data_IF_636256866635
#
_entry.id   IF_636256866635
#
_cell.length_a   1.000
_cell.length_b   1.000
_cell.length_c   1.000
_cell.angle_alpha   90.00
_cell.angle_beta   90.00
_cell.angle_gamma   90.00
#
_symmetry.space_group_name_H-M   'P 1'
#
loop_
_entity.id
_entity.type
_entity.pdbx_description
1 polymer ?
#
# COMPACT_ATOMS: atom_id res chain seq x y z
N UNK A 1 10.66 2.42 10.97
CA UNK A 1 10.31 1.82 9.47
C UNK A 1 10.70 2.48 8.44
N UNK A 2 10.77 3.98 7.93
CA UNK A 2 10.92 4.14 7.11
C UNK A 2 12.71 3.73 6.70
N UNK A 3 14.10 3.72 7.39
CA UNK A 3 14.88 3.23 7.10
C UNK A 3 14.68 1.61 7.02
N UNK A 4 13.82 0.78 7.16
CA UNK A 4 13.67 -0.53 6.18
C UNK A 4 13.28 -0.27 4.55
N UNK A 5 12.11 0.69 4.91
CA UNK A 5 12.24 1.26 3.46
C UNK A 5 13.67 1.69 2.39
N UNK A 6 14.63 2.43 2.87
CA UNK A 6 15.82 2.92 2.71
C UNK A 6 16.74 1.53 2.40
N UNK A 7 16.49 1.01 3.28
CA UNK A 7 17.48 -0.73 3.22
C UNK A 7 16.97 -1.36 1.93
N UNK A 8 15.72 -1.40 1.81
CA UNK A 8 15.36 -2.18 0.71
C UNK A 8 15.47 -1.46 -0.79
N UNK A 9 15.63 -0.82 -0.46
CA UNK A 9 15.73 0.38 -1.97
C UNK A 9 17.64 0.19 -2.24
N UNK A 10 18.14 0.35 -1.40
CA UNK A 10 19.87 0.49 -0.98
C UNK A 10 20.22 -0.57 -1.62
N UNK A 11 19.75 -1.96 -1.16
CA UNK A 11 19.92 -3.13 -1.46
C UNK A 11 19.63 -3.48 -3.17
N UNK A 12 18.69 -3.00 -3.44
CA UNK A 12 17.68 -3.31 -4.72
C UNK A 12 18.78 -2.44 -6.29
N UNK A 13 19.47 -1.06 -5.19
CA UNK A 13 20.41 -0.74 -6.07
C UNK A 13 22.06 -0.64 -6.16
N UNK A 14 22.17 -1.60 -5.27
CA UNK A 14 23.53 -2.55 -4.89
C UNK A 14 23.41 -3.62 -6.16
N UNK A 15 22.24 -4.07 -6.67
CA UNK A 15 22.46 -4.98 -7.25
C UNK A 15 21.72 -4.51 -8.75
N UNK A 16 21.86 -3.42 -9.13
CA UNK A 16 21.19 -2.84 -10.34
C UNK A 16 19.47 -3.30 -10.81
N UNK A 17 19.31 -3.52 -9.72
CA UNK A 17 17.35 -4.27 -9.87
C UNK A 17 16.50 -2.92 -10.52
N UNK A 18 17.12 -2.29 -10.11
CA UNK A 18 16.54 -0.38 -10.84
C UNK A 18 16.90 0.30 -11.81
N UNK A 19 15.94 -0.01 -12.82
CA UNK A 19 16.39 0.69 -14.34
C UNK A 19 16.94 1.83 -13.89
N UNK A 20 17.88 2.91 -14.91
CA UNK A 20 17.86 4.45 -14.48
C UNK A 20 16.71 5.11 -14.64
N UNK A 21 15.84 4.88 -15.44
CA UNK A 21 14.54 5.20 -15.69
C UNK A 21 13.18 4.85 -15.27
N UNK A 22 13.57 3.98 -14.16
CA UNK A 22 12.72 3.70 -12.81
C UNK A 22 11.78 4.55 -12.14
N UNK A 23 10.95 4.46 -11.64
CA UNK A 23 10.14 4.83 -10.73
C UNK A 23 8.85 4.69 -9.61
N UNK A 24 9.20 3.98 -8.85
CA UNK A 24 8.35 3.30 -7.69
C UNK A 24 8.57 3.74 -6.15
N UNK A 25 7.42 3.40 -6.08
CA UNK A 25 7.05 3.29 -4.58
C UNK A 25 7.35 2.25 -3.77
N UNK A 26 8.12 2.28 -2.64
CA UNK A 26 8.48 1.34 -1.65
C UNK A 26 7.58 1.37 -0.53
N UNK A 27 7.26 0.20 -0.05
CA UNK A 27 6.56 0.63 0.98
C UNK A 27 6.76 -0.83 2.07
N UNK A 28 6.26 0.25 3.29
CA UNK A 28 6.65 -1.78 4.55
C UNK A 28 5.82 -0.89 5.70
N UNK A 29 4.87 -2.22 5.93
CA UNK A 29 4.10 -2.30 6.87
C UNK A 29 4.43 -3.17 8.16
N UNK A 30 4.07 -2.75 9.86
CA UNK A 30 4.29 -3.66 10.50
C UNK A 30 2.71 -3.23 11.40
N UNK A 31 2.03 -4.03 11.62
CA UNK A 31 0.77 -3.96 12.77
C UNK A 31 1.13 -5.55 13.83
N UNK A 32 -0.21 -5.31 14.60
CA UNK A 32 -0.39 -6.36 15.53
C UNK A 32 -1.95 -6.36 15.81
N UNK A 33 -2.43 -7.50 15.20
CA UNK A 33 -4.27 -7.70 15.82
C UNK A 33 -4.64 -9.18 15.99
N UNK A 34 -5.35 -9.02 17.17
CA UNK A 34 -5.52 -10.33 18.11
C UNK A 34 -4.37 -11.19 18.30
N UNK A 35 -3.21 -10.05 18.87
CA UNK A 35 -2.20 -10.67 19.55
C UNK A 35 -0.80 -11.04 18.39
N UNK A 36 -1.23 -11.15 17.24
CA UNK A 36 -0.40 -11.56 16.09
C UNK A 36 0.20 -10.39 15.25
N UNK A 37 1.48 -10.29 14.95
CA UNK A 37 2.44 -9.36 14.44
C UNK A 37 2.52 -9.98 13.08
N UNK A 38 2.60 -8.68 12.55
CA UNK A 38 2.34 -8.63 10.72
C UNK A 38 3.92 -7.54 9.92
N UNK A 39 4.29 -8.58 9.39
CA UNK A 39 5.86 -7.65 8.85
C UNK A 39 5.56 -7.61 7.37
N UNK A 40 5.10 -6.59 6.74
CA UNK A 40 5.00 -6.58 5.18
C UNK A 40 5.77 -5.35 4.78
N UNK A 41 5.90 -6.08 3.22
CA UNK A 41 6.74 -5.14 2.42
C UNK A 41 6.50 -5.12 0.50
N UNK A 42 5.93 -3.77 0.24
CA UNK A 42 5.69 -3.80 -1.10
C UNK A 42 6.02 -3.20 -1.81
N UNK A 43 5.97 -2.93 -3.49
CA UNK A 43 6.73 -2.07 -4.47
C UNK A 43 5.21 -2.10 -5.28
N UNK A 44 5.22 -0.79 -5.51
CA UNK A 44 3.80 -0.37 -6.82
C UNK A 44 3.61 -1.06 -7.67
N UNK A 45 5.09 -1.26 -8.74
CA UNK A 45 5.21 -1.58 -9.73
C UNK A 45 5.36 -3.54 -9.52
N UNK A 46 4.43 -3.86 -10.02
CA UNK A 46 4.27 -5.81 -9.96
C UNK A 46 5.33 -6.10 -10.73
N UNK A 47 6.35 -5.48 -11.45
CA UNK A 47 7.90 -6.05 -12.16
C UNK A 47 8.73 -6.15 -11.51
N UNK A 48 8.69 -5.34 -10.26
CA UNK A 48 9.92 -5.40 -9.18
C UNK A 48 9.84 -6.53 -8.17
N UNK A 49 10.11 -7.42 -8.15
CA UNK A 49 10.15 -8.96 -7.38
C UNK A 49 11.24 -8.17 -5.70
N UNK A 50 10.89 -7.76 -4.99
CA UNK A 50 11.54 -6.61 -3.41
C UNK A 50 11.96 -8.44 -2.71
N UNK A 51 11.34 -9.53 -2.79
CA UNK A 51 11.62 -10.85 -2.10
C UNK A 51 13.36 -10.76 -1.77
N UNK A 52 13.95 -10.93 -2.40
CA UNK A 52 15.47 -11.31 -2.28
C UNK A 52 15.83 -10.06 -1.15
N UNK A 53 14.99 -8.59 -1.21
CA UNK A 53 16.01 -7.54 -0.74
C UNK A 53 15.61 -7.48 0.91
N UNK A 54 14.20 -8.08 1.35
CA UNK A 54 13.75 -8.15 2.49
C UNK A 54 14.98 -8.82 3.91
N UNK A 55 16.01 -9.71 3.24
CA UNK A 55 16.90 -9.80 4.06
C UNK A 55 17.79 -8.69 4.60
N UNK A 56 18.45 -7.71 3.79
CA UNK A 56 18.83 -6.23 4.08
C UNK A 56 18.35 -5.69 5.79
N UNK A 57 16.81 -5.55 5.62
CA UNK A 57 16.53 -4.96 6.24
C UNK A 57 16.28 -5.71 8.19
N UNK A 58 17.25 -5.10 9.03
CA UNK A 58 17.90 -4.83 9.84
C UNK A 58 16.78 -5.15 11.19
N UNK A 59 15.70 -4.14 11.34
CA UNK A 59 14.82 -4.12 12.30
C UNK A 59 13.11 -5.28 12.10
N UNK A 60 13.81 -5.97 12.63
CA UNK A 60 12.69 -7.36 13.00
C UNK A 60 13.14 -8.58 11.67
N UNK A 61 13.92 -8.38 11.62
CA UNK A 61 15.26 -9.05 10.72
C UNK A 61 14.83 -10.91 10.79
N UNK A 62 14.54 -11.16 9.51
CA UNK A 62 14.04 -12.45 8.98
C UNK A 62 12.02 -12.56 9.17
N UNK A 63 11.14 -11.53 9.67
CA UNK A 63 10.24 -11.47 10.23
C UNK A 63 9.38 -10.80 8.85
N UNK A 64 9.84 -10.16 7.84
CA UNK A 64 9.30 -9.47 6.36
C UNK A 64 9.19 -10.68 5.18
N UNK A 65 8.19 -10.37 4.96
CA UNK A 65 7.28 -10.92 3.64
C UNK A 65 6.74 -10.07 2.96
N UNK A 66 6.76 -10.91 1.54
CA UNK A 66 6.32 -9.71 0.15
C UNK A 66 5.14 -9.85 0.36
N UNK A 67 4.05 -8.71 0.29
CA UNK A 67 2.79 -8.57 0.10
C UNK A 67 2.76 -8.61 -1.58
N UNK A 68 1.85 -9.41 -2.28
CA UNK A 68 1.33 -10.01 -3.20
C UNK A 68 -0.17 -10.34 -3.76
N UNK A 69 -0.65 -9.37 -2.70
CA UNK A 69 -2.19 -9.32 -2.88
C UNK A 69 -3.15 -9.01 -4.56
N UNK A 70 -4.37 -10.09 -4.93
CA UNK A 70 -5.19 -9.51 -5.82
C UNK A 70 -5.77 -8.44 -5.69
N UNK A 71 -5.20 -7.52 -6.14
CA UNK A 71 -5.90 -6.08 -6.89
C UNK A 71 -7.21 -6.01 -7.03
N UNK A 72 -8.24 -5.14 -6.73
CA UNK A 72 -9.62 -4.90 -7.42
C UNK A 72 -9.22 -3.71 -8.78
N UNK A 73 -9.81 -3.93 -9.72
CA UNK A 73 -9.31 -3.06 -11.06
C UNK A 73 -10.70 -2.49 -11.53
N UNK A 74 -10.49 -1.63 -12.06
CA UNK A 74 -11.86 -1.32 -12.70
C UNK A 74 -12.16 -1.58 -14.08
N UNK A 75 -13.13 -1.41 -14.31
CA UNK A 75 -14.30 -1.72 -15.85
C UNK A 75 -14.80 -0.76 -15.96
N UNK A 76 -14.59 -0.34 -17.26
CA UNK A 76 -15.25 0.98 -18.06
C UNK A 76 -16.01 0.57 -18.81
N UNK A 77 -17.33 0.82 -18.27
CA UNK A 77 -18.53 0.51 -19.14
C UNK A 77 -19.35 -0.96 -18.64
N UNK A 78 -20.18 -1.18 -17.79
CA UNK A 78 -20.27 0.21 -16.85
C UNK A 78 -19.19 0.53 -15.50
N UNK A 79 -18.95 1.38 -15.53
CA UNK A 79 -17.57 2.16 -14.55
C UNK A 79 -18.02 1.50 -12.95
N UNK A 80 -17.47 0.26 -12.78
CA UNK A 80 -17.30 -0.13 -11.46
C UNK A 80 -16.28 -1.24 -11.17
N UNK A 81 -15.83 -1.37 -9.56
CA UNK A 81 -15.17 -2.25 -9.79
C UNK A 81 -15.04 -3.60 -10.33
N UNK A 82 -14.12 -4.08 -10.59
CA UNK A 82 -13.64 -5.81 -10.70
C UNK A 82 -12.87 -6.71 -9.61
N UNK A 83 -13.73 -6.91 -8.76
CA UNK A 83 -13.12 -7.74 -7.77
C UNK A 83 -13.77 -7.00 -6.44
N UNK A 84 -13.55 -7.74 -5.00
CA UNK A 84 -13.88 -7.05 -3.69
C UNK A 84 -12.75 -6.09 -2.82
N UNK A 85 -13.29 -5.43 -2.42
CA UNK A 85 -12.52 -4.24 -1.53
C UNK A 85 -12.90 -5.00 0.04
N UNK A 86 -11.38 -5.21 0.39
CA UNK A 86 -12.22 -5.80 2.39
C UNK A 86 -10.60 -4.71 3.22
N UNK A 87 -11.72 -4.83 4.70
CA UNK A 87 -10.94 -3.78 5.23
C UNK A 87 -9.78 -4.79 5.91
N UNK A 88 -9.04 -5.02 6.90
CA UNK A 88 -7.92 -5.55 7.39
C UNK A 88 -8.63 -6.40 8.08
N UNK A 89 -9.78 -5.92 8.62
CA UNK A 89 -10.51 -7.47 9.47
C UNK A 89 -11.25 -8.57 8.52
N UNK A 90 -11.17 -7.80 7.04
CA UNK A 90 -11.81 -8.80 6.21
C UNK A 90 -13.70 -8.06 5.76
N UNK A 91 -13.84 -7.07 6.33
CA UNK A 91 -15.33 -6.64 6.18
C UNK A 91 -15.59 -5.75 4.22
N UNK A 92 -16.63 -6.58 4.02
CA UNK A 92 -16.62 -5.82 2.44
C UNK A 92 -16.48 -4.00 2.72
N UNK A 93 -16.05 -3.59 1.61
CA UNK A 93 -16.12 -2.12 1.68
C UNK A 93 -16.55 -1.70 -0.31
N UNK A 94 -17.58 -0.60 0.19
CA UNK A 94 -17.69 -0.15 -1.00
C UNK A 94 -16.44 0.87 -1.49
N UNK A 95 -15.55 1.37 -2.38
CA UNK A 95 -14.63 2.25 -2.62
C UNK A 95 -15.48 3.24 -3.80
N UNK A 96 -16.00 4.96 -3.73
CA UNK A 96 -16.11 5.18 -4.54
C UNK A 96 -14.95 5.34 -5.66
N UNK A 97 -15.56 5.54 -7.30
CA UNK A 97 -15.19 5.33 -8.45
C UNK A 97 -15.18 6.88 -8.53
N UNK A 98 -16.23 7.73 -8.56
CA UNK A 98 -16.21 9.00 -9.20
C UNK A 98 -16.24 9.99 -7.56
N UNK A 99 -15.73 11.06 -8.13
CA UNK A 99 -16.60 12.03 -7.11
C UNK A 99 -17.16 13.26 -7.98
N UNK A 100 -18.51 13.72 -7.28
CA UNK A 100 -19.27 15.05 -7.85
C UNK A 100 -19.63 14.32 -9.66
N UNK A 101 -19.92 13.06 -9.54
CA UNK A 101 -20.17 12.21 -11.41
C UNK A 101 -19.18 12.08 -11.72
N UNK A 102 -17.76 12.51 -11.66
CA UNK A 102 -17.10 12.20 -12.49
C UNK A 102 -15.60 10.95 -11.91
N UNK A 103 -15.50 10.26 -13.26
CA UNK A 103 -13.91 9.38 -12.96
C UNK A 103 -13.16 9.84 -11.99
N UNK A 104 -12.84 9.35 -10.95
CA UNK A 104 -11.70 9.96 -9.91
C UNK A 104 -10.29 9.10 -10.76
N UNK A 105 -9.39 10.05 -11.49
CA UNK A 105 -8.41 10.03 -11.89
C UNK A 105 -7.50 9.00 -11.43
N UNK A 106 -6.91 7.59 -12.66
CA UNK A 106 -6.01 6.65 -11.84
C UNK A 106 -6.91 5.80 -10.56
N UNK A 107 -8.14 5.79 -10.18
CA UNK A 107 -8.17 4.49 -9.36
C UNK A 107 -7.77 3.94 -9.19
N UNK A 108 -7.58 2.97 -10.32
CA UNK A 108 -7.65 1.99 -10.83
C UNK A 108 -6.29 1.39 -10.47
N UNK A 109 -4.98 2.63 -10.41
CA UNK A 109 -3.72 2.13 -10.24
C UNK A 109 -3.29 2.26 -8.61
N UNK A 110 -2.18 1.34 -7.80
CA UNK A 110 -2.11 1.09 -6.91
C UNK A 110 -1.03 1.54 -5.94
N UNK A 111 -0.57 1.99 -5.06
CA UNK A 111 0.68 2.12 -3.86
C UNK A 111 0.97 0.73 -4.17
N UNK A 112 2.26 1.11 -2.88
CA UNK A 112 2.71 -0.21 -2.69
C UNK A 112 1.41 0.18 -0.78
N UNK A 113 1.14 1.07 -0.25
CA UNK A 113 0.18 1.44 0.73
C UNK A 113 -0.91 0.14 0.89
N UNK A 114 -1.79 0.57 -0.63
CA UNK A 114 -3.02 -0.50 -0.60
C UNK A 114 -2.74 -1.69 -0.92
N UNK A 115 -1.24 -2.56 -1.46
CA UNK A 115 -0.86 -3.77 -1.67
C UNK A 115 -0.74 -4.20 -0.40
N UNK A 116 -0.38 -3.18 0.43
CA UNK A 116 0.11 -3.77 2.15
C UNK A 116 -1.13 -4.23 2.89
N UNK A 117 -2.38 -2.96 2.85
CA UNK A 117 -3.42 -3.67 3.48
C UNK A 117 -4.16 -4.41 3.07
N UNK A 118 -4.24 -4.72 1.95
CA UNK A 118 -4.89 -6.02 1.22
C UNK A 118 -4.33 -7.40 1.67
N UNK A 119 -2.97 -7.48 1.29
CA UNK A 119 -2.37 -8.37 2.01
C UNK A 119 -2.79 -8.64 3.51
N UNK A 120 -2.69 -7.47 4.14
CA UNK A 120 -2.97 -8.05 5.67
C UNK A 120 -4.26 -8.68 6.12
N UNK A 121 -5.33 -7.90 5.20
CA UNK A 121 -6.46 -8.47 5.38
C UNK A 121 -7.13 -9.67 4.90
N UNK A 122 -5.91 -10.41 4.04
CA UNK A 122 -5.61 -11.64 3.45
C UNK A 122 -5.15 -12.89 4.71
N UNK A 123 -4.57 -12.15 5.19
CA UNK A 123 -3.57 -12.53 6.70
C UNK A 123 -4.08 -13.28 7.46
N UNK A 124 -4.88 -11.50 8.17
CA UNK A 124 -5.84 -11.77 9.27
C UNK A 124 -6.81 -13.00 8.81
N UNK A 125 -7.00 -12.89 7.85
CA UNK A 125 -8.10 -14.28 7.59
C UNK A 125 -7.82 -15.33 7.07
N UNK A 126 -6.13 -15.86 6.85
CA UNK A 126 -5.99 -17.13 6.78
C UNK A 126 -5.50 -17.79 8.42
N UNK A 127 -5.31 -16.28 8.91
CA UNK A 127 -4.83 -17.11 10.62
C UNK A 127 -5.88 -17.30 11.26
N UNK A 128 -7.44 -17.04 10.93
CA UNK A 128 -8.70 -17.17 11.35
C UNK A 128 -8.93 -16.36 12.62
N UNK A 129 -8.26 -15.26 13.11
CA UNK A 129 -7.70 -14.65 14.24
C UNK A 129 -9.01 -12.89 13.81
N UNK A 130 -10.01 -13.21 14.02
CA UNK A 130 -10.57 -11.96 14.71
C UNK A 130 -10.77 -11.27 15.82
N UNK A 131 -10.10 -10.20 15.56
CA UNK A 131 -9.75 -9.56 16.86
C UNK A 131 -9.00 -8.46 17.16
N UNK A 132 -9.14 -7.72 17.95
CA UNK A 132 -8.74 -6.12 17.78
C UNK A 132 -7.28 -5.92 16.98
N UNK A 133 -7.59 -4.55 16.20
CA UNK A 133 -6.57 -3.58 15.77
C UNK A 133 -6.09 -3.30 16.69
N UNK A 134 -4.74 -3.31 17.51
CA UNK A 134 -4.07 -3.02 18.34
C UNK A 134 -3.09 -1.85 18.11
N UNK A 135 -2.08 -1.94 16.46
CA UNK A 135 -1.88 -1.14 15.82
C UNK A 135 -1.74 -1.44 14.54
N UNK A 136 -1.44 -0.64 13.61
CA UNK A 136 -1.16 -0.42 12.41
C UNK A 136 -0.22 0.75 11.95
N UNK A 137 0.94 0.32 11.36
CA UNK A 137 1.91 1.59 10.80
C UNK A 137 2.24 1.21 9.51
N UNK A 138 2.12 2.39 8.75
CA UNK A 138 3.10 2.30 7.60
C UNK A 138 3.70 3.47 7.05
N UNK A 139 4.89 2.64 6.22
CA UNK A 139 5.94 3.50 5.88
C UNK A 139 5.80 3.34 4.29
N UNK A 140 5.84 4.85 3.25
CA UNK A 140 5.91 4.41 2.00
C UNK A 140 6.81 5.46 1.24
N UNK A 141 7.72 5.13 0.66
CA UNK A 141 8.71 6.14 0.09
C UNK A 141 8.50 5.98 -1.36
N UNK A 142 8.41 7.53 -2.27
CA UNK A 142 8.75 7.10 -3.96
C UNK A 142 10.43 7.47 -4.08
N UNK A 143 10.70 6.36 -5.29
CA UNK A 143 12.10 6.31 -5.30
C UNK A 143 11.93 7.09 -6.81
N UNK A 144 13.01 7.40 -7.48
CA UNK A 144 13.04 7.73 -8.87
C UNK A 144 14.64 7.79 -8.99
N UNK A 145 15.03 6.83 -10.30
CA UNK A 145 16.64 6.29 -11.02
C UNK A 145 16.61 7.59 -11.23
N UNK A 146 18.03 7.72 -11.31
CA UNK A 146 18.98 9.08 -11.54
C UNK A 146 18.53 9.58 -13.29
N UNK A 147 18.38 9.14 -13.94
CA UNK A 147 17.73 9.39 -15.54
C UNK A 147 16.38 9.95 -15.71
N UNK A 148 15.56 9.44 -14.38
CA UNK A 148 14.06 9.49 -14.78
C UNK A 148 14.00 11.04 -14.69
N UNK A 149 13.71 12.01 -15.51
CA UNK A 149 13.44 13.57 -15.37
C UNK A 149 12.48 13.86 -15.73
N UNK A 150 11.44 12.64 -15.79
CA UNK A 150 9.79 12.95 -15.58
C UNK A 150 8.88 12.49 -14.94
N UNK A 151 9.57 11.64 -14.33
CA UNK A 151 8.73 11.12 -13.46
C UNK A 151 7.98 12.31 -11.90
N UNK A 152 6.55 12.14 -11.89
CA UNK A 152 5.90 13.23 -11.73
C UNK A 152 6.10 13.38 -9.99
N UNK A 153 6.52 14.79 -9.59
CA UNK A 153 5.91 14.78 -8.29
C UNK A 153 4.59 14.69 -7.48
N UNK A 154 3.46 14.56 -8.55
CA UNK A 154 2.36 14.06 -8.67
C UNK A 154 1.99 12.58 -7.47
N UNK A 155 2.89 11.05 -7.61
CA UNK A 155 3.10 10.68 -6.92
C UNK A 155 4.02 10.71 -5.93
N UNK A 156 4.01 11.85 -4.82
CA UNK A 156 4.04 12.45 -3.73
C UNK A 156 3.00 13.09 -3.16
N UNK A 157 2.34 11.66 -2.16
CA UNK A 157 1.17 12.13 -1.93
C UNK A 157 1.33 13.89 -0.55
N UNK A 158 0.26 14.12 -0.65
CA UNK A 158 0.17 15.61 -0.51
C UNK A 158 0.00 15.64 1.75
N UNK A 159 -0.48 14.41 2.37
CA UNK A 159 -0.15 14.27 3.23
C UNK A 159 1.02 14.36 3.98
N UNK A 160 0.83 15.44 5.93
CA UNK A 160 1.43 15.69 6.69
C UNK A 160 2.51 14.57 6.86
N UNK A 161 3.30 14.50 6.95
CA UNK A 161 4.76 13.79 7.77
C UNK A 161 4.63 13.01 8.37
N UNK A 162 3.44 12.74 9.39
CA UNK A 162 2.88 11.79 10.00
C UNK A 162 1.33 11.49 10.02
N UNK A 163 0.74 11.18 8.81
CA UNK A 163 -0.46 11.11 8.35
C UNK A 163 -0.38 9.49 8.02
N UNK A 164 -2.06 9.02 8.23
CA UNK A 164 -2.52 7.73 8.10
C UNK A 164 -2.15 7.30 6.90
N UNK A 165 -1.93 8.07 5.90
CA UNK A 165 -1.57 7.96 3.98
C UNK A 165 -0.26 8.17 3.71
N UNK A 166 0.67 7.87 4.75
CA UNK A 166 2.13 7.85 4.03
C UNK A 166 2.74 8.30 3.30
N UNK A 167 1.73 9.88 2.32
CA UNK A 167 2.67 10.55 1.41
C UNK A 167 2.05 9.57 0.01
N UNK A 168 1.42 8.97 0.03
CA UNK A 168 0.46 7.87 -0.89
C UNK A 168 -0.09 9.19 -1.74
N UNK A 169 -0.44 8.90 -3.04
CA UNK A 169 -1.13 9.35 -4.52
C UNK A 169 -2.39 9.79 -4.06
N UNK A 170 -2.72 10.76 -4.49
CA UNK A 170 -4.47 11.05 -4.41
C UNK A 170 -5.25 10.05 -4.39
N UNK A 171 -5.46 9.11 -5.20
CA UNK A 171 -6.29 7.93 -5.54
C UNK A 171 -5.92 6.73 -4.48
N UNK A 172 -4.59 6.61 -3.93
CA UNK A 172 -4.61 5.65 -2.63
C UNK A 172 -4.96 6.59 -1.50
N UNK A 173 -4.71 7.61 -1.44
CA UNK A 173 -5.75 8.65 -0.32
C UNK A 173 -7.13 8.20 0.05
N UNK A 174 -7.75 8.43 -0.99
CA UNK A 174 -8.89 8.23 -0.76
C UNK A 174 -9.35 6.68 -0.63
N UNK A 175 -8.77 5.30 -1.09
CA UNK A 175 -8.49 4.67 -0.58
C UNK A 175 -8.14 3.69 1.06
N UNK A 176 -7.27 4.45 1.33
CA UNK A 176 -6.47 4.38 2.36
C UNK A 176 -7.35 3.96 3.88
N UNK A 177 -8.27 4.93 4.01
CA UNK A 177 -9.48 5.23 4.81
C UNK A 177 -10.14 3.63 5.04
N UNK A 178 -10.63 3.57 3.84
CA UNK A 178 -11.57 2.47 3.87
C UNK A 178 -11.17 0.97 4.27
N UNK A 179 -9.92 1.00 3.81
CA UNK A 179 -9.08 0.03 4.16
C UNK A 179 -8.49 -0.30 5.60
N UNK A 180 -7.59 0.72 6.67
CA UNK A 180 -7.85 0.22 7.51
C UNK A 180 -8.76 0.57 8.76
N UNK A 181 -9.62 1.13 8.49
CA UNK A 181 -10.45 1.37 9.62
C UNK A 181 -11.64 0.23 9.69
N UNK A 182 -11.72 0.20 10.99
CA UNK A 182 -13.21 -0.79 11.55
C UNK A 182 -14.23 0.61 11.37
N UNK A 183 -14.50 1.66 10.37
CA UNK A 183 -14.82 3.50 10.81
C UNK A 183 -16.08 2.80 9.54
N UNK A 184 -17.25 2.59 11.03
CA UNK A 184 -18.74 2.51 9.63
C UNK A 184 -19.25 2.99 8.15
N UNK A 185 -19.38 2.58 7.03
CA UNK A 185 -19.16 3.76 5.95
C UNK A 185 -19.93 5.04 6.46
N UNK A 186 -21.06 4.80 7.29
CA UNK A 186 -21.07 6.38 7.82
C UNK A 186 -20.58 7.72 8.37
N UNK A 187 -19.01 7.30 8.47
CA UNK A 187 -18.36 7.94 9.17
C UNK A 187 -17.00 8.38 8.62
N UNK A 188 -17.11 8.06 7.29
CA UNK A 188 -16.27 8.62 5.77
C UNK A 188 -17.12 9.77 5.69
N UNK A 189 -17.52 10.91 6.15
CA UNK A 189 -17.92 11.77 5.21
C UNK A 189 -16.55 12.74 4.69
N UNK A 190 -17.06 13.11 3.44
CA UNK A 190 -16.76 14.07 2.41
C UNK A 190 -15.62 15.16 2.78
N UNK A 191 -14.56 15.27 2.26
CA UNK A 191 -13.63 16.25 2.28
C UNK A 191 -13.85 16.91 0.80
#
# INVERSE_FOLDING_TARGET
>A
MRDAVGEIYHAMQADKKLTPDAAVMLGVLEARIGGTEYYLAACSSGLIDIGPYLKAITYHKGSWQVAKPGVPTVEHNPLKWKGQWKTVKGEKVDIPLTADGVEIPRIGQTCAAVKLLLELGNRVAQAGKRGEVEYVRMSEQYYVGPENTTASREWHGKGATCSWTAHSCGPCNIRIPYLICDVPSNWIENV
#
